data_IF_857367039007
#
_entry.id   IF_857367039007
#
_cell.length_a   1.000
_cell.length_b   1.000
_cell.length_c   1.000
_cell.angle_alpha   90.00
_cell.angle_beta   90.00
_cell.angle_gamma   90.00
#
_symmetry.space_group_name_H-M   'P 1'
#
loop_
_entity.id
_entity.type
_entity.pdbx_description
1 polymer ?
#
# COMPACT_ATOMS: atom_id res chain seq x y z
N UNK A 1 -25.79 -1.46 21.51
CA UNK A 1 -26.61 -1.68 20.06
C UNK A 1 -25.89 -1.50 19.38
N UNK A 2 -26.18 -2.00 18.03
CA UNK A 2 -26.07 -1.94 16.74
C UNK A 2 -26.64 -0.40 16.28
N UNK A 3 -25.03 0.80 15.97
CA UNK A 3 -25.64 1.66 15.43
C UNK A 3 -24.65 2.27 14.13
N UNK A 4 -24.98 2.85 13.68
CA UNK A 4 -24.48 3.47 11.94
C UNK A 4 -22.62 3.29 12.08
N UNK A 5 -22.08 4.00 13.19
CA UNK A 5 -21.16 4.03 13.93
C UNK A 5 -20.27 2.67 13.91
N UNK A 6 -21.16 1.62 14.58
CA UNK A 6 -20.72 0.38 14.02
C UNK A 6 -20.32 -0.24 13.10
N UNK A 7 -20.57 0.07 12.12
CA UNK A 7 -20.36 0.26 10.44
C UNK A 7 -18.96 0.58 10.18
N UNK A 8 -18.32 1.67 10.81
CA UNK A 8 -16.68 2.05 10.87
C UNK A 8 -15.96 1.36 11.68
N UNK A 9 -16.43 1.02 13.46
CA UNK A 9 -16.00 0.51 13.80
C UNK A 9 -15.71 -1.46 13.52
N UNK A 10 -16.59 -2.10 12.85
CA UNK A 10 -16.16 -3.07 12.24
C UNK A 10 -14.90 -3.14 10.86
N UNK A 11 -15.51 -1.94 10.04
CA UNK A 11 -14.21 -1.51 8.94
C UNK A 11 -13.02 -1.62 9.44
N UNK A 12 -12.62 -1.20 10.95
CA UNK A 12 -11.17 -1.18 11.59
C UNK A 12 -11.55 -2.41 12.29
N UNK A 13 -11.91 -2.77 12.73
CA UNK A 13 -11.67 -4.38 13.26
C UNK A 13 -11.61 -5.19 12.19
N UNK A 14 -11.80 -5.39 11.07
CA UNK A 14 -11.45 -5.78 9.99
C UNK A 14 -9.84 -5.28 9.24
N UNK A 15 -9.35 -4.20 9.65
CA UNK A 15 -8.27 -3.93 9.26
C UNK A 15 -7.53 -4.45 10.53
N UNK A 16 -7.69 -4.14 11.38
CA UNK A 16 -6.67 -4.65 12.43
C UNK A 16 -6.62 -6.45 12.97
N UNK A 17 -7.87 -6.49 12.51
CA UNK A 17 -7.15 -8.37 12.19
C UNK A 17 -6.55 -8.59 11.40
N UNK A 18 -6.58 -8.03 9.94
CA UNK A 18 -5.30 -7.95 8.89
C UNK A 18 -3.90 -7.53 9.10
N UNK A 19 -4.03 -6.64 10.15
CA UNK A 19 -2.20 -6.39 10.32
C UNK A 19 -1.91 -7.34 11.36
N UNK A 20 -2.82 -8.85 12.18
CA UNK A 20 -2.54 -9.45 12.97
C UNK A 20 -2.00 -10.47 11.99
N UNK A 21 -2.13 -10.82 10.59
CA UNK A 21 -1.82 -11.93 9.99
C UNK A 21 -3.39 -12.67 10.61
N UNK A 22 -4.64 -12.34 10.88
CA UNK A 22 -5.65 -13.26 11.10
C UNK A 22 -6.77 -12.79 9.50
N UNK A 23 -6.02 -13.09 8.60
CA UNK A 23 -6.86 -12.88 7.31
C UNK A 23 -7.93 -13.66 7.32
N UNK A 24 -8.58 -14.82 7.57
CA UNK A 24 -9.74 -14.97 7.36
C UNK A 24 -11.05 -14.47 8.07
N UNK A 25 -11.05 -13.85 9.77
CA UNK A 25 -11.48 -13.10 10.34
C UNK A 25 -11.60 -11.41 10.00
N UNK A 26 -10.27 -11.37 9.47
CA UNK A 26 -10.55 -9.77 8.83
C UNK A 26 -11.66 -9.92 7.78
N UNK A 27 -11.56 -10.76 7.02
CA UNK A 27 -12.20 -10.93 5.61
C UNK A 27 -14.28 -11.32 6.32
N UNK A 28 -14.17 -11.67 6.99
CA UNK A 28 -15.57 -12.29 7.43
C UNK A 28 -16.26 -10.66 8.41
N UNK A 29 -15.37 -10.03 9.11
CA UNK A 29 -15.55 -8.83 9.65
C UNK A 29 -16.05 -7.34 8.34
N UNK A 30 -14.76 -7.38 7.80
CA UNK A 30 -14.93 -6.68 6.88
C UNK A 30 -16.18 -6.78 6.13
N UNK A 31 -16.65 -7.98 5.37
CA UNK A 31 -18.06 -8.00 4.84
C UNK A 31 -19.19 -7.92 5.42
N UNK A 32 -19.21 -8.41 6.93
CA UNK A 32 -20.02 -7.67 7.68
C UNK A 32 -20.52 -6.29 8.12
N UNK A 33 -19.22 -5.51 7.80
CA UNK A 33 -19.03 -4.18 8.18
C UNK A 33 -20.37 -3.95 6.63
N UNK A 34 -19.91 -3.82 5.80
CA UNK A 34 -20.34 -3.59 4.21
C UNK A 34 -22.20 -4.17 4.52
N UNK A 35 -21.91 -5.46 4.91
CA UNK A 35 -23.50 -5.70 4.86
C UNK A 35 -24.69 -5.15 5.90
N UNK A 36 -23.84 -4.63 7.28
CA UNK A 36 -24.31 -3.59 8.26
C UNK A 36 -24.69 -2.41 7.49
N UNK A 37 -23.85 -1.91 6.46
CA UNK A 37 -24.31 -0.42 5.83
C UNK A 37 -25.40 -0.44 4.91
N UNK A 38 -25.50 -1.85 4.14
CA UNK A 38 -26.55 -1.68 2.80
C UNK A 38 -27.89 -2.00 4.41
N UNK A 39 -27.66 -2.46 5.21
CA UNK A 39 -28.82 -2.66 5.86
C UNK A 39 -29.07 -1.49 7.09
N UNK A 40 -28.70 -0.65 7.07
CA UNK A 40 -28.81 0.36 7.99
C UNK A 40 -28.92 1.64 6.99
N UNK A 41 -28.82 1.17 5.73
CA UNK A 41 -28.96 2.15 4.67
C UNK A 41 -27.98 3.47 4.85
N UNK A 42 -27.15 3.36 5.28
CA UNK A 42 -25.95 4.21 6.27
C UNK A 42 -24.70 4.61 5.06
N UNK A 43 -25.17 4.94 3.71
CA UNK A 43 -24.32 4.83 2.25
C UNK A 43 -22.82 6.08 2.50
N UNK A 44 -22.99 7.10 3.93
CA UNK A 44 -22.34 7.81 3.90
C UNK A 44 -21.02 7.16 4.92
N UNK A 45 -21.28 5.98 5.24
CA UNK A 45 -20.03 5.59 6.10
C UNK A 45 -18.92 4.63 5.03
N UNK A 46 -19.54 4.18 4.20
CA UNK A 46 -19.03 3.58 3.12
C UNK A 46 -17.47 3.98 2.41
N UNK A 47 -16.94 5.06 2.24
CA UNK A 47 -15.37 5.38 2.04
C UNK A 47 -14.85 4.94 3.34
N UNK A 48 -14.87 4.87 4.29
CA UNK A 48 -14.54 4.60 5.90
C UNK A 48 -14.48 2.89 5.91
N UNK A 49 -15.60 2.46 5.76
CA UNK A 49 -15.29 0.41 5.59
C UNK A 49 -14.66 0.33 4.59
N UNK A 50 -14.70 1.00 3.15
CA UNK A 50 -14.26 0.35 1.86
C UNK A 50 -12.72 0.70 1.87
N UNK A 51 -12.47 1.99 2.93
CA UNK A 51 -11.04 2.11 2.84
C UNK A 51 -10.52 1.43 4.03
N UNK A 52 -10.93 1.07 4.99
CA UNK A 52 -10.55 -0.15 6.07
C UNK A 52 -10.39 -1.53 5.70
N UNK A 53 -10.92 -1.91 5.11
CA UNK A 53 -11.16 -3.37 4.61
C UNK A 53 -10.39 -3.54 3.02
N UNK A 54 -11.06 -2.96 1.96
CA UNK A 54 -10.43 -3.03 0.84
C UNK A 54 -8.42 -2.48 0.45
N UNK A 55 -8.52 -1.70 1.34
CA UNK A 55 -6.57 -1.27 1.59
C UNK A 55 -6.02 -2.59 1.96
N UNK A 56 -6.97 -3.29 3.04
CA UNK A 56 -6.68 -4.74 3.68
C UNK A 56 -6.43 -6.23 3.19
N UNK A 57 -6.91 -7.09 3.43
CA UNK A 57 -6.69 -8.76 3.40
C UNK A 57 -7.51 -8.73 2.03
N UNK A 58 -8.58 -7.50 1.95
CA UNK A 58 -9.77 -8.46 0.38
C UNK A 58 -8.94 -8.14 -1.02
N UNK A 59 -7.58 -7.15 -1.20
CA UNK A 59 -7.03 -7.45 -2.13
C UNK A 59 -6.45 -9.16 -2.39
N UNK A 60 -6.05 -9.85 -1.22
CA UNK A 60 -5.40 -10.72 -1.13
C UNK A 60 -6.52 -12.16 -1.57
N UNK A 61 -7.68 -11.75 -0.89
CA UNK A 61 -8.51 -12.60 -0.66
C UNK A 61 -9.70 -12.52 -1.70
N UNK A 62 -10.36 -11.67 -2.17
CA UNK A 62 -10.90 -11.23 -2.85
C UNK A 62 -10.56 -10.78 -4.43
N UNK A 63 -9.03 -10.44 -4.72
CA UNK A 63 -8.76 -10.55 -5.45
C UNK A 63 -9.05 -9.00 -6.20
N UNK A 64 -8.07 -8.44 -7.00
CA UNK A 64 -7.35 -7.18 -7.47
C UNK A 64 -8.33 -6.24 -7.80
N UNK A 65 -9.15 -6.84 -8.95
CA UNK A 65 -10.19 -6.03 -9.80
C UNK A 65 -11.65 -5.73 -8.43
N UNK A 66 -12.25 -6.57 -7.75
CA UNK A 66 -13.00 -6.46 -6.67
C UNK A 66 -12.85 -5.21 -5.96
N UNK A 67 -11.63 -5.14 -5.41
CA UNK A 67 -10.65 -4.45 -4.44
C UNK A 67 -10.74 -2.87 -5.45
N UNK A 68 -9.93 -2.76 -6.29
CA UNK A 68 -10.37 -1.66 -7.16
C UNK A 68 -11.57 -0.66 -7.15
N UNK A 69 -11.97 -1.78 -7.64
CA UNK A 69 -13.75 -1.78 -8.06
C UNK A 69 -14.58 -0.32 -6.73
N UNK A 70 -13.84 -0.99 -5.33
CA UNK A 70 -14.48 -0.77 -4.28
C UNK A 70 -14.06 0.69 -3.50
N UNK A 71 -12.49 0.57 -3.71
CA UNK A 71 -11.45 0.97 -3.59
C UNK A 71 -11.88 2.86 -4.41
N UNK A 72 -12.11 2.70 -5.70
CA UNK A 72 -12.74 3.90 -6.27
C UNK A 72 -14.34 4.21 -6.01
N UNK A 73 -14.93 3.37 -5.86
CA UNK A 73 -16.57 3.76 -5.22
C UNK A 73 -16.03 4.71 -3.79
N UNK A 74 -15.41 3.92 -2.93
CA UNK A 74 -15.27 4.91 -1.69
C UNK A 74 -14.65 6.29 -1.96
N UNK A 75 -13.64 6.27 -2.87
CA UNK A 75 -12.85 7.92 -3.01
C UNK A 75 -14.17 8.46 -3.51
N UNK A 76 -15.36 8.00 -4.93
CA UNK A 76 -16.61 8.69 -5.45
C UNK A 76 -17.39 9.26 -4.62
N UNK A 77 -17.75 7.84 -3.65
CA UNK A 77 -19.11 8.43 -2.47
C UNK A 77 -18.32 9.51 -1.40
N UNK A 78 -17.08 9.35 -0.90
CA UNK A 78 -16.43 10.63 -0.08
C UNK A 78 -16.27 11.68 -0.73
N UNK A 79 -16.00 11.67 -2.07
CA UNK A 79 -16.18 12.97 -2.53
C UNK A 79 -17.46 14.03 -3.23
N UNK A 80 -18.54 12.91 -2.80
CA UNK A 80 -19.98 13.52 -3.13
C UNK A 80 -20.76 14.02 -1.89
N UNK A 81 -20.12 13.04 -0.53
CA UNK A 81 -20.59 13.55 0.34
C UNK A 81 -19.23 14.73 1.35
N UNK A 82 -18.48 15.13 0.91
CA UNK A 82 -17.37 15.69 1.33
C UNK A 82 -16.67 14.92 2.30
N UNK A 83 -16.44 13.78 2.42
CA UNK A 83 -15.59 12.89 3.41
C UNK A 83 -14.17 12.77 2.89
N UNK A 84 -13.11 14.21 2.80
CA UNK A 84 -12.79 14.35 1.69
C UNK A 84 -11.28 13.31 1.99
N UNK A 85 -11.31 13.66 3.56
CA UNK A 85 -9.66 12.28 4.12
C UNK A 85 -9.79 11.02 3.51
N UNK A 86 -10.84 10.19 3.72
CA UNK A 86 -11.38 9.08 3.25
C UNK A 86 -11.46 9.08 2.31
N UNK A 87 -11.77 10.02 1.04
CA UNK A 87 -11.55 10.16 -0.35
C UNK A 87 -10.32 9.63 -0.83
N UNK A 88 -9.33 11.16 -0.36
CA UNK A 88 -8.21 10.58 -1.04
C UNK A 88 -7.20 9.60 -0.34
N UNK A 89 -7.18 8.85 0.82
CA UNK A 89 -6.85 8.15 1.08
C UNK A 89 -7.36 6.55 0.62
N UNK A 90 -8.86 7.28 -0.05
CA UNK A 90 -9.16 5.73 -1.00
C UNK A 90 -8.26 5.56 -2.27
N UNK A 91 -8.06 7.21 -2.91
CA UNK A 91 -7.03 7.14 -4.12
C UNK A 91 -5.90 6.58 -3.90
N UNK A 92 -5.29 7.32 -2.69
CA UNK A 92 -3.83 6.80 -2.45
C UNK A 92 -4.06 4.87 -2.50
N UNK A 93 -5.00 4.19 -1.76
CA UNK A 93 -4.99 2.77 -1.65
C UNK A 93 -5.50 2.32 -3.30
N UNK A 94 -5.81 2.59 -3.49
CA UNK A 94 -6.35 2.44 -5.35
C UNK A 94 -5.44 2.66 -6.36
N UNK A 95 -4.24 3.57 -5.97
CA UNK A 95 -3.08 3.72 -6.88
C UNK A 95 -2.08 2.98 -6.58
N UNK A 96 -2.02 2.34 -5.27
CA UNK A 96 -0.95 1.24 -4.86
C UNK A 96 -1.43 0.12 -5.32
N UNK A 97 -2.78 -0.35 -4.97
CA UNK A 97 -3.08 -1.67 -5.46
C UNK A 97 -2.96 -1.67 -6.79
N UNK A 98 -3.37 -0.96 -8.00
CA UNK A 98 -3.00 -0.84 -9.37
C UNK A 98 -2.14 -0.89 -9.72
N UNK A 99 -1.04 -0.26 -9.04
CA UNK A 99 0.36 -0.72 -9.14
C UNK A 99 1.00 -2.09 -8.58
N UNK A 100 0.60 -2.22 -7.69
CA UNK A 100 1.25 -3.14 -7.19
C UNK A 100 0.21 -4.73 -7.92
N UNK A 101 -0.79 -4.74 -8.58
CA UNK A 101 -1.28 -5.67 -9.27
C UNK A 101 -0.89 -6.09 -11.08
N UNK A 102 -0.06 -4.62 -11.08
CA UNK A 102 0.64 -4.92 -12.64
C UNK A 102 -0.11 -4.43 -13.36
N UNK A 103 -1.55 -2.99 -13.64
CA UNK A 103 -2.18 -2.01 -14.56
C UNK A 103 -0.84 -1.55 -14.59
N UNK A 104 -1.31 -1.26 -16.29
CA UNK A 104 -0.61 -0.22 -16.98
C UNK A 104 0.19 1.28 -16.71
N UNK A 105 1.52 0.76 -16.41
CA UNK A 105 2.47 2.34 -15.85
C UNK A 105 1.46 3.64 -16.88
N UNK A 106 1.22 3.86 -17.93
CA UNK A 106 0.50 4.90 -18.85
C UNK A 106 -0.42 5.30 -17.92
N UNK A 107 -1.56 4.54 -18.06
CA UNK A 107 -2.76 4.66 -17.63
C UNK A 107 -2.65 5.02 -15.49
N UNK A 108 -1.77 4.65 -15.18
CA UNK A 108 -1.49 4.41 -13.82
C UNK A 108 -1.42 6.24 -13.64
N UNK A 109 0.24 6.50 -14.30
CA UNK A 109 0.52 7.43 -14.39
C UNK A 109 -0.61 9.10 -14.32
N UNK A 110 -1.13 8.77 -15.03
CA UNK A 110 -2.21 9.78 -15.69
C UNK A 110 -3.44 10.28 -14.26
N UNK A 111 -3.91 9.01 -13.58
CA UNK A 111 -4.89 8.59 -12.63
C UNK A 111 -4.40 9.37 -11.81
N UNK A 112 -3.05 8.78 -10.95
CA UNK A 112 -1.84 8.94 -10.27
C UNK A 112 -1.98 11.05 -10.24
N UNK A 113 -1.72 11.26 -11.38
CA UNK A 113 -1.76 12.83 -11.81
C UNK A 113 -2.75 13.27 -11.43
N UNK A 114 -3.87 13.15 -11.77
CA UNK A 114 -5.15 13.58 -11.36
C UNK A 114 -5.19 13.82 -9.75
N UNK A 115 -5.01 12.49 -9.35
CA UNK A 115 -5.22 12.83 -8.03
C UNK A 115 -4.28 13.47 -6.64
N UNK A 116 -2.97 13.31 -7.53
CA UNK A 116 -2.51 14.70 -6.45
C UNK A 116 -2.89 16.05 -7.01
N UNK A 117 -3.08 16.25 -7.89
CA UNK A 117 -3.72 17.48 -8.39
C UNK A 117 -5.14 17.72 -7.12
N UNK A 118 -5.90 16.78 -7.45
CA UNK A 118 -7.01 16.76 -6.41
C UNK A 118 -6.91 17.13 -4.89
N UNK A 119 -5.68 16.58 -4.61
CA UNK A 119 -5.30 16.85 -2.96
C UNK A 119 -4.46 17.85 -2.89
N UNK A 120 -3.79 18.55 -3.83
CA UNK A 120 -3.29 19.89 -3.62
C UNK A 120 -4.60 20.76 -3.50
N UNK A 121 -5.80 20.37 -4.51
CA UNK A 121 -6.58 21.18 -4.22
C UNK A 121 -7.39 21.14 -2.71
N UNK A 122 -7.67 20.55 -2.37
CA UNK A 122 -7.93 20.07 -1.37
C UNK A 122 -7.46 20.15 0.26
N UNK A 123 -6.03 20.91 -0.20
CA UNK A 123 -5.01 20.98 1.05
C UNK A 123 -4.66 19.14 1.55
N UNK A 124 -4.68 18.31 1.18
CA UNK A 124 -5.00 16.64 1.58
C UNK A 124 -2.66 16.12 1.45
N UNK A 125 -2.12 16.88 2.22
CA UNK A 125 -0.47 16.65 2.12
C UNK A 125 -0.12 15.32 2.46
N UNK A 126 -0.53 15.08 3.34
CA UNK A 126 0.09 13.42 3.63
C UNK A 126 -0.69 12.29 2.91
N UNK A 127 -1.85 12.57 1.98
CA UNK A 127 -2.22 11.24 1.11
C UNK A 127 -0.99 12.13 -0.44
N UNK A 128 -1.11 13.16 -0.72
CA UNK A 128 -0.41 13.82 -1.63
C UNK A 128 0.76 13.40 -1.44
N UNK A 129 1.93 13.63 -0.75
CA UNK A 129 3.11 12.84 -0.50
C UNK A 129 3.23 11.26 -0.79
N UNK A 130 2.33 10.41 -0.48
CA UNK A 130 2.72 8.81 -0.34
C UNK A 130 2.04 8.79 -1.97
N UNK A 131 1.56 9.49 -2.46
CA UNK A 131 1.05 9.19 -4.06
C UNK A 131 2.00 10.29 -4.96
N UNK A 132 2.65 10.82 -4.08
CA UNK A 132 4.27 11.32 -5.23
C UNK A 132 5.03 10.40 -5.16
N UNK A 133 5.49 9.83 -4.18
CA UNK A 133 6.11 8.86 -4.13
C UNK A 133 6.26 7.39 -5.18
N UNK A 134 4.59 7.19 -5.10
CA UNK A 134 4.21 5.94 -6.37
C UNK A 134 4.56 6.74 -7.51
N UNK A 135 4.11 8.32 -7.33
CA UNK A 135 4.59 9.04 -9.05
C UNK A 135 5.96 9.03 -9.75
N UNK A 136 6.77 8.58 -8.52
CA UNK A 136 8.02 8.73 -9.17
C UNK A 136 8.78 7.50 -9.25
N UNK A 137 7.72 6.30 -8.84
CA UNK A 137 8.30 4.99 -9.35
C UNK A 137 7.75 4.58 -10.57
N UNK A 138 6.52 4.93 -10.89
CA UNK A 138 6.19 5.02 -12.11
C UNK A 138 7.20 5.28 -13.00
N UNK A 139 7.45 6.74 -12.99
CA UNK A 139 8.07 7.81 -13.95
C UNK A 139 9.58 6.77 -13.87
N UNK A 140 10.04 6.40 -12.80
CA UNK A 140 11.28 5.67 -12.77
C UNK A 140 11.90 4.57 -13.62
N UNK A 141 10.12 3.49 -13.42
CA UNK A 141 10.49 2.30 -14.59
C UNK A 141 9.92 2.30 -15.73
N UNK A 142 8.96 3.86 -15.82
CA UNK A 142 8.96 3.63 -17.40
C UNK A 142 10.18 4.73 -18.49
N UNK A 143 11.08 5.33 -17.51
CA UNK A 143 12.18 6.13 -18.29
C UNK A 143 13.38 5.56 -18.30
N UNK A 144 13.51 4.70 -17.33
CA UNK A 144 14.62 3.56 -16.52
C UNK A 144 15.50 4.15 -15.26
N UNK A 145 16.90 3.65 -15.27
CA UNK A 145 17.53 3.94 -14.14
C UNK A 145 17.99 4.79 -13.43
N UNK A 146 18.36 6.00 -14.88
CA UNK A 146 18.78 7.26 -14.14
C UNK A 146 17.59 8.24 -13.43
N UNK A 147 16.05 7.23 -13.69
CA UNK A 147 15.50 8.47 -12.79
C UNK A 147 14.91 7.51 -11.39
N UNK A 148 15.70 6.71 -10.80
CA UNK A 148 15.74 5.92 -10.03
C UNK A 148 15.22 6.75 -8.92
N UNK A 149 14.01 6.52 -8.23
CA UNK A 149 13.43 6.68 -6.99
C UNK A 149 14.17 7.48 -5.63
N UNK A 150 15.34 6.37 -5.63
CA UNK A 150 16.46 6.42 -4.27
C UNK A 150 17.44 7.33 -4.48
N UNK A 151 17.36 7.87 -6.57
CA UNK A 151 18.26 8.90 -7.00
C UNK A 151 18.05 10.24 -7.01
N UNK A 152 16.36 10.37 -7.25
CA UNK A 152 15.89 11.19 -7.79
C UNK A 152 16.24 12.35 -6.73
N UNK A 153 16.60 13.56 -6.83
CA UNK A 153 17.01 14.59 -5.97
C UNK A 153 15.57 15.41 -4.84
N UNK A 154 14.35 15.27 -6.06
CA UNK A 154 13.06 15.50 -5.50
C UNK A 154 12.61 14.39 -4.35
N UNK A 155 13.10 13.25 -4.54
CA UNK A 155 12.69 12.32 -3.92
C UNK A 155 13.19 12.48 -2.66
N UNK A 156 14.60 12.14 -3.29
CA UNK A 156 15.74 12.64 -1.41
C UNK A 156 14.92 13.32 -0.65
N UNK A 157 14.39 14.73 -1.42
CA UNK A 157 13.85 15.35 -0.50
C UNK A 157 12.80 14.99 0.22
N UNK A 158 11.85 14.08 -0.55
CA UNK A 158 10.55 13.36 0.16
C UNK A 158 11.43 12.71 1.52
N UNK A 159 12.58 11.60 0.79
CA UNK A 159 12.40 10.88 2.17
C UNK A 159 13.20 11.38 3.55
N UNK A 160 13.59 12.73 3.20
CA UNK A 160 14.20 13.28 4.02
C UNK A 160 12.95 14.24 4.63
N UNK A 161 12.70 14.42 4.31
CA UNK A 161 11.33 15.13 5.03
C UNK A 161 10.24 14.51 5.43
N UNK A 162 10.25 13.19 4.95
CA UNK A 162 9.67 11.34 5.72
C UNK A 162 9.98 11.05 7.28
N UNK A 163 11.54 11.15 7.44
CA UNK A 163 12.51 11.25 8.66
C UNK A 163 12.46 12.44 9.51
N UNK A 164 12.55 13.62 8.97
CA UNK A 164 12.63 14.01 9.91
C UNK A 164 11.11 15.00 10.58
N UNK A 165 10.16 14.93 9.88
CA UNK A 165 8.73 14.93 10.27
C UNK A 165 8.34 13.17 11.11
N UNK A 166 8.75 12.44 10.88
CA UNK A 166 8.84 10.98 11.52
C UNK A 166 7.67 10.50 10.70
N UNK A 167 7.12 10.52 9.14
CA UNK A 167 6.19 10.39 8.75
C UNK A 167 6.88 8.56 7.95
N UNK A 168 6.36 7.97 9.25
CA UNK A 168 6.75 6.54 8.74
C UNK A 168 6.02 5.66 7.54
N UNK A 169 5.00 5.69 7.52
CA UNK A 169 4.49 5.18 6.16
C UNK A 169 5.22 5.89 4.40
N UNK A 170 5.51 7.06 4.81
CA UNK A 170 5.61 7.61 3.76
C UNK A 170 7.11 7.08 3.38
N UNK A 171 8.11 6.94 4.24
CA UNK A 171 9.43 6.29 4.48
C UNK A 171 8.88 5.14 4.31
N UNK A 172 8.30 4.14 4.44
CA UNK A 172 7.91 2.97 4.05
C UNK A 172 7.50 2.89 3.31
N UNK A 173 6.98 3.56 2.02
CA UNK A 173 6.81 3.25 0.49
C UNK A 173 7.75 3.54 -0.19
N UNK A 174 8.28 4.55 0.24
CA UNK A 174 9.53 4.83 -0.02
C UNK A 174 10.71 3.96 -0.73
N UNK A 175 10.71 3.28 0.56
CA UNK A 175 12.20 1.82 0.62
C UNK A 175 11.38 0.86 0.00
N UNK A 176 10.40 0.63 -0.28
CA UNK A 176 9.83 -0.52 -0.95
C UNK A 176 9.65 -0.42 -2.21
N UNK A 177 9.47 0.86 -3.01
CA UNK A 177 9.43 1.38 -4.45
C UNK A 177 11.32 1.24 -4.72
N UNK A 178 11.89 1.97 -4.09
CA UNK A 178 13.13 1.86 -4.41
C UNK A 178 13.42 0.40 -4.40
N UNK A 179 13.30 -0.35 -3.27
CA UNK A 179 13.46 -1.87 -3.12
C UNK A 179 13.18 -2.63 -4.72
N UNK A 180 11.87 -2.48 -5.16
CA UNK A 180 11.53 -2.96 -6.41
C UNK A 180 12.18 -2.36 -7.69
N UNK A 181 12.47 -1.12 -8.02
CA UNK A 181 13.29 -0.64 -9.19
C UNK A 181 14.60 -0.96 -9.23
N UNK A 182 14.83 -1.19 -7.84
CA UNK A 182 16.39 -1.30 -7.69
C UNK A 182 16.82 -3.20 -8.38
N UNK A 183 15.18 -4.00 -8.24
CA UNK A 183 15.59 -5.48 -8.50
C UNK A 183 15.15 -5.36 -10.27
N UNK A 184 14.19 -4.76 -10.51
CA UNK A 184 13.45 -4.68 -11.75
C UNK A 184 15.37 -3.99 -12.57
N UNK A 185 15.94 -3.01 -12.36
CA UNK A 185 17.20 -2.50 -13.35
C UNK A 185 18.57 -3.50 -12.42
N UNK A 186 18.16 -4.43 -11.99
CA UNK A 186 19.21 -6.04 -11.87
C UNK A 186 20.25 -5.58 -10.09
N UNK A 187 20.12 -4.40 -9.91
CA UNK A 187 20.96 -3.64 -8.43
C UNK A 187 20.19 -4.44 -7.42
N UNK A 188 20.81 -5.71 -7.28
CA UNK A 188 19.96 -6.66 -6.23
C UNK A 188 20.32 -6.41 -4.66
N UNK A 189 21.95 -6.06 -4.37
CA UNK A 189 22.48 -5.75 -3.44
C UNK A 189 21.62 -4.40 -2.84
N UNK A 190 21.55 -3.46 -3.96
CA UNK A 190 20.88 -2.15 -2.91
C UNK A 190 19.32 -2.28 -3.11
N UNK A 191 18.79 -3.38 -3.85
CA UNK A 191 17.13 -3.93 -3.41
C UNK A 191 16.87 -4.52 -1.83
N UNK A 192 18.05 -4.88 -1.86
CA UNK A 192 18.58 -6.15 -0.62
C UNK A 192 18.54 -5.26 0.52
N UNK A 193 18.85 -3.98 0.36
CA UNK A 193 19.71 -2.82 1.13
C UNK A 193 18.45 -1.87 1.74
N UNK A 194 17.54 -1.44 0.48
CA UNK A 194 16.57 -1.24 0.64
C UNK A 194 15.36 -1.83 1.83
N UNK A 195 14.91 -3.06 1.36
CA UNK A 195 14.61 -4.19 2.30
C UNK A 195 14.76 -3.88 4.19
N UNK A 196 16.05 -4.00 3.99
CA UNK A 196 16.74 -3.55 5.59
C UNK A 196 16.27 -2.50 5.76
N UNK A 197 16.53 -1.01 5.36
CA UNK A 197 16.15 0.05 5.82
C UNK A 197 14.54 -0.21 5.99
N UNK A 198 13.68 -0.41 4.76
CA UNK A 198 12.33 -0.04 5.53
C UNK A 198 11.97 -0.97 6.28
N UNK A 199 12.51 -2.37 6.82
CA UNK A 199 12.78 -3.02 8.17
C UNK A 199 13.14 -2.35 9.27
N UNK A 200 13.90 -1.49 9.59
CA UNK A 200 14.40 -0.55 10.35
C UNK A 200 13.27 0.72 10.54
N UNK A 201 12.85 1.14 10.09
CA UNK A 201 11.68 2.45 10.11
C UNK A 201 9.85 1.30 10.16
N UNK A 202 9.86 0.20 10.09
CA UNK A 202 9.10 -0.20 10.55
C UNK A 202 8.79 -0.33 11.67
N UNK A 203 10.21 -0.88 12.29
CA UNK A 203 10.14 -1.20 14.22
C UNK A 203 9.39 0.07 14.65
N UNK A 204 9.75 1.45 14.41
CA UNK A 204 8.99 2.91 14.66
C UNK A 204 7.54 2.31 14.68
N UNK A 205 7.03 1.65 13.75
CA UNK A 205 5.32 1.58 14.09
C UNK A 205 4.69 0.52 15.34
N UNK A 206 3.97 1.16 15.79
CA UNK A 206 3.12 0.37 16.56
C UNK A 206 2.66 -0.54 15.72
N UNK A 207 2.99 -2.19 15.91
CA UNK A 207 2.95 -3.26 15.08
C UNK A 207 1.95 -3.53 14.05
N UNK A 208 2.45 -3.30 13.00
CA UNK A 208 1.63 -4.05 11.56
C UNK A 208 0.91 -2.98 10.67
N UNK A 209 0.43 -1.46 11.04
CA UNK A 209 -0.05 -0.75 10.36
C UNK A 209 -0.43 -0.64 8.95
N UNK A 210 0.73 -1.38 8.65
CA UNK A 210 0.32 -1.79 6.70
C UNK A 210 0.61 -2.77 5.97
N UNK A 211 -0.07 -3.16 5.11
CA UNK A 211 0.33 -4.90 4.99
C UNK A 211 0.85 -4.93 4.30
N UNK A 212 1.61 -6.38 4.59
CA UNK A 212 3.04 -6.97 3.53
C UNK A 212 3.06 -7.68 3.20
N UNK A 213 2.13 -8.51 2.89
CA UNK A 213 1.78 -9.16 1.35
C UNK A 213 2.50 -9.04 0.31
N UNK A 214 2.15 -8.07 -0.56
CA UNK A 214 3.10 -7.73 -1.70
C UNK A 214 4.47 -6.93 -1.23
N UNK A 215 4.77 -6.85 -0.43
CA UNK A 215 6.26 -6.64 -0.45
C UNK A 215 6.92 -7.99 0.28
N UNK A 216 6.77 -9.03 0.65
CA UNK A 216 6.98 -10.44 1.20
C UNK A 216 7.24 -11.08 -0.46
N UNK A 217 6.13 -10.85 -1.40
CA UNK A 217 6.28 -11.13 -2.46
C UNK A 217 7.48 -10.99 -3.23
N UNK A 218 7.88 -9.35 -3.16
CA UNK A 218 9.15 -8.75 -3.60
C UNK A 218 9.96 -9.25 -3.16
N UNK A 219 10.01 -8.96 -1.91
CA UNK A 219 11.49 -9.57 -0.81
C UNK A 219 11.81 -11.05 -1.51
N UNK A 220 11.14 -11.78 -1.28
CA UNK A 220 11.33 -13.06 -2.07
C UNK A 220 11.87 -13.14 -2.97
N UNK A 221 11.51 -12.13 -4.18
CA UNK A 221 12.36 -12.14 -5.42
C UNK A 221 13.74 -11.50 -5.11
N UNK A 222 13.73 -10.63 -4.14
CA UNK A 222 15.17 -9.79 -4.27
C UNK A 222 15.86 -10.87 -3.59
N UNK A 223 15.51 -12.09 -2.49
CA UNK A 223 16.17 -12.63 -1.76
C UNK A 223 16.94 -13.96 -2.79
N UNK A 224 15.88 -14.30 -3.46
CA UNK A 224 16.18 -15.35 -4.63
C UNK A 224 17.04 -14.68 -5.35
N UNK A 225 17.23 -13.62 -6.03
CA UNK A 225 18.26 -12.69 -6.48
C UNK A 225 19.56 -12.94 -5.85
N UNK A 226 19.65 -12.55 -4.93
CA UNK A 226 20.51 -12.61 -3.78
C UNK A 226 21.02 -13.56 -3.82
N UNK A 227 20.81 -14.66 -3.39
CA UNK A 227 20.70 -15.91 -3.11
C UNK A 227 21.43 -17.19 -4.94
N UNK A 228 20.83 -16.24 -5.66
CA UNK A 228 21.87 -16.59 -7.05
C UNK A 228 23.13 -16.41 -7.03
N UNK A 229 23.20 -14.93 -7.08
CA UNK A 229 24.29 -14.15 -6.95
C UNK A 229 25.45 -14.32 -6.27
N UNK A 230 25.03 -14.44 -4.81
CA UNK A 230 26.14 -14.43 -3.40
C UNK A 230 26.67 -16.08 -3.19
N UNK A 231 25.69 -16.70 -3.58
CA UNK A 231 25.54 -18.12 -2.93
C UNK A 231 25.91 -18.65 -1.53
N UNK A 232 25.65 -17.41 -0.97
CA UNK A 232 24.72 -17.40 0.79
C UNK A 232 23.73 -17.69 1.24
N UNK A 233 23.97 -18.57 2.26
CA UNK A 233 22.67 -19.33 2.46
C UNK A 233 22.12 -18.69 3.58
N UNK A 234 22.15 -17.54 3.62
CA UNK A 234 21.28 -16.44 4.12
C UNK A 234 20.57 -16.17 3.49
N UNK A 235 20.69 -15.78 2.06
CA UNK A 235 19.20 -15.18 1.32
C UNK A 235 18.32 -16.43 1.21
N UNK A 236 18.62 -17.71 0.96
CA UNK A 236 17.90 -18.73 0.47
C UNK A 236 17.10 -18.74 1.84
N UNK A 237 17.73 -18.87 2.80
CA UNK A 237 16.91 -19.06 4.34
C UNK A 237 15.82 -17.54 4.19
N UNK A 238 16.30 -16.50 4.20
CA UNK A 238 15.17 -15.00 4.18
C UNK A 238 14.17 -15.23 2.77
N UNK A 239 14.65 -15.82 1.41
CA UNK A 239 13.35 -16.36 0.64
C UNK A 239 12.49 -17.70 0.89
N UNK A 240 13.25 -18.29 1.61
CA UNK A 240 12.50 -19.53 2.63
C UNK A 240 11.10 -18.97 3.27
N UNK A 241 11.33 -17.89 4.08
CA UNK A 241 10.86 -17.35 5.09
C UNK A 241 9.71 -16.72 4.12
N UNK A 242 10.22 -15.52 3.28
CA UNK A 242 9.23 -15.04 2.39
C UNK A 242 7.96 -16.18 1.58
N UNK A 243 8.28 -16.76 1.32
CA UNK A 243 7.65 -17.84 0.79
C UNK A 243 6.64 -18.56 1.41
N UNK A 244 6.76 -18.86 2.86
CA UNK A 244 6.15 -19.68 3.41
C UNK A 244 4.96 -18.61 4.53
N UNK A 245 5.55 -17.19 4.64
CA UNK A 245 4.61 -15.94 4.78
C UNK A 245 3.30 -16.01 4.11
N UNK A 246 4.17 -15.99 2.69
CA UNK A 246 3.04 -15.82 1.36
C UNK A 246 1.90 -17.08 1.36
N UNK A 247 2.39 -18.70 1.73
CA UNK A 247 1.66 -19.32 2.20
C UNK A 247 0.79 -19.05 3.21
N UNK A 248 1.54 -18.39 4.19
CA UNK A 248 -0.01 -18.52 5.44
C UNK A 248 -1.20 -17.43 5.03
N UNK A 249 -1.00 -16.60 3.44
CA UNK A 249 -2.00 -16.17 3.16
C UNK A 249 -3.32 -16.49 2.70
N UNK A 250 -2.73 -17.65 2.59
CA UNK A 250 -4.10 -18.70 2.08
C UNK A 250 -4.89 -19.42 2.45
#
# INVERSE_FOLDING_TARGET
>A
GVCEESCTALGYLSFLLCSLECFKDSDYIGQLAIALVDKLKANEYLPRVYLAYFSGAASWIRGAKLTLERLLRGYQVGMQIGDIENAMLSAVSFSLESFIHGRSLHELEREVDTYIKTMIEYNQMVPKDLTLALQYAILSLKKGPSLMVCQNVQHSDLLKRAIENNNVPLGFYIYFFCGIESYIFGKYEAAASMVERRRQIEKQMPRRMLINGMADFFYGLIFIAMARKTNDIKWFVEATNAASKLESYA
#
